data_IF_529704915595
#
_entry.id   IF_529704915595
#
_cell.length_a   1.000
_cell.length_b   1.000
_cell.length_c   1.000
_cell.angle_alpha   90.00
_cell.angle_beta   90.00
_cell.angle_gamma   90.00
#
_symmetry.space_group_name_H-M   'P 1'
#
loop_
_entity.id
_entity.type
_entity.pdbx_description
1 polymer ?
#
# COMPACT_ATOMS: atom_id res chain seq x y z
N UNK A 1 16.40 9.15 -3.41
CA UNK A 1 16.01 9.27 -1.60
C UNK A 1 14.47 9.30 -2.05
N UNK A 2 13.50 8.84 -1.23
CA UNK A 2 12.20 8.49 -0.82
C UNK A 2 11.64 10.15 -0.34
N UNK A 3 11.15 11.09 -0.88
CA UNK A 3 10.45 11.86 0.10
C UNK A 3 9.11 12.22 0.34
N UNK A 4 8.62 10.89 -0.47
CA UNK A 4 6.67 11.29 -0.50
C UNK A 4 6.34 10.45 0.94
N UNK A 5 5.94 11.57 1.45
CA UNK A 5 5.21 11.04 2.87
C UNK A 5 3.56 10.09 2.79
N UNK A 6 3.38 10.33 1.20
CA UNK A 6 1.93 8.96 1.10
C UNK A 6 2.40 7.50 1.12
N UNK A 7 3.51 7.25 0.84
CA UNK A 7 4.37 6.08 0.98
C UNK A 7 4.60 5.47 2.42
N UNK A 8 4.95 6.24 3.18
CA UNK A 8 4.65 6.08 4.53
C UNK A 8 3.41 6.32 5.40
N UNK A 9 2.31 6.97 5.02
CA UNK A 9 1.09 6.45 5.13
C UNK A 9 -0.07 5.36 4.56
N UNK A 10 1.12 4.85 3.43
CA UNK A 10 0.25 3.40 2.46
C UNK A 10 -0.05 2.47 3.40
N UNK A 11 1.07 2.22 4.09
CA UNK A 11 0.96 0.68 5.06
C UNK A 11 0.11 0.62 6.12
N UNK A 12 -0.53 2.18 6.30
CA UNK A 12 -1.82 2.70 7.44
C UNK A 12 -2.94 2.32 6.61
N UNK A 13 -2.83 3.03 5.68
CA UNK A 13 -4.17 3.41 4.50
C UNK A 13 -3.87 2.06 4.14
N UNK A 14 -3.97 0.99 4.28
CA UNK A 14 -3.76 -0.67 3.69
C UNK A 14 -4.43 -1.19 4.85
N UNK A 15 -4.30 -0.72 6.05
CA UNK A 15 -4.56 -1.46 7.44
C UNK A 15 -5.85 -0.69 7.38
N UNK A 16 -6.12 0.61 7.32
CA UNK A 16 -7.42 1.41 7.75
C UNK A 16 -8.19 1.43 7.30
N UNK A 17 -8.11 1.33 5.43
CA UNK A 17 -8.96 0.97 4.47
C UNK A 17 -8.73 0.03 3.27
N UNK A 18 -8.71 -1.62 3.99
CA UNK A 18 -9.01 -2.06 2.74
C UNK A 18 -10.04 -2.39 2.09
N UNK A 19 -11.46 -1.95 2.33
CA UNK A 19 -12.01 -1.68 1.22
C UNK A 19 -12.10 -1.35 0.11
N UNK A 20 -10.65 -0.30 -0.23
CA UNK A 20 -10.72 0.90 -1.28
C UNK A 20 -9.96 -0.21 -2.12
N UNK A 21 -9.36 -1.36 -1.49
CA UNK A 21 -8.53 -1.67 -2.84
C UNK A 21 -9.55 -3.41 -3.41
N UNK A 22 -9.40 -3.25 -4.38
CA UNK A 22 -10.03 -4.72 -5.33
C UNK A 22 -8.81 -5.58 -4.80
N UNK A 23 -9.49 -7.16 -4.96
CA UNK A 23 -8.20 -7.89 -5.33
C UNK A 23 -7.26 -7.62 -6.18
N UNK A 24 -7.65 -7.58 -7.42
CA UNK A 24 -6.73 -7.09 -8.53
C UNK A 24 -5.79 -6.49 -8.35
N UNK A 25 -5.91 -5.38 -7.76
CA UNK A 25 -5.48 -4.15 -6.77
C UNK A 25 -3.91 -4.70 -6.05
N UNK A 26 -4.57 -5.17 -4.90
CA UNK A 26 -3.60 -6.32 -3.98
C UNK A 26 -2.50 -6.99 -4.91
N UNK A 27 -3.14 -7.68 -5.66
CA UNK A 27 -2.41 -8.58 -6.89
C UNK A 27 -1.60 -8.21 -7.10
N UNK A 28 -1.56 -6.73 -8.32
CA UNK A 28 -0.87 -6.29 -8.98
C UNK A 28 0.21 -5.16 -8.06
N UNK A 29 -0.44 -5.26 -6.84
CA UNK A 29 0.12 -4.73 -6.03
C UNK A 29 1.88 -5.41 -5.31
N UNK A 30 1.38 -6.75 -4.77
CA UNK A 30 2.23 -7.77 -4.15
C UNK A 30 3.17 -7.71 -5.32
N UNK A 31 3.05 -7.98 -6.64
CA UNK A 31 3.90 -8.10 -7.92
C UNK A 31 4.73 -6.91 -8.31
N UNK A 32 4.38 -5.79 -7.89
CA UNK A 32 5.27 -4.62 -8.04
C UNK A 32 5.79 -4.61 -7.27
N UNK A 33 5.86 -4.75 -5.56
CA UNK A 33 6.62 -5.30 -4.53
C UNK A 33 7.51 -6.42 -4.63
N UNK A 34 7.28 -7.21 -5.14
CA UNK A 34 8.06 -8.53 -5.56
C UNK A 34 8.94 -8.09 -6.38
N UNK A 35 8.67 -7.84 -7.18
CA UNK A 35 9.91 -7.01 -8.81
C UNK A 35 10.48 -5.89 -7.79
N UNK A 36 10.22 -5.08 -7.16
CA UNK A 36 11.03 -3.92 -6.78
C UNK A 36 12.04 -4.70 -5.62
N UNK A 37 11.35 -5.65 -5.19
CA UNK A 37 12.62 -6.47 -3.95
C UNK A 37 13.46 -7.51 -4.32
N UNK A 38 13.35 -8.05 -5.45
CA UNK A 38 13.86 -8.83 -6.10
C UNK A 38 14.95 -8.40 -7.04
N UNK A 39 14.74 -7.01 -7.45
CA UNK A 39 15.70 -6.37 -8.36
C UNK A 39 15.13 -4.77 -8.27
N UNK A 40 15.57 -3.92 -7.12
CA UNK A 40 15.44 -2.41 -7.03
C UNK A 40 16.08 -1.67 -8.05
N UNK A 41 15.09 -1.15 -9.00
CA UNK A 41 15.80 -0.66 -10.13
C UNK A 41 16.03 0.78 -9.60
N UNK A 42 17.07 1.81 -10.05
CA UNK A 42 17.34 3.33 -9.66
C UNK A 42 15.83 3.95 -9.64
N UNK A 43 14.57 3.81 -10.22
CA UNK A 43 13.69 4.24 -10.17
C UNK A 43 12.31 3.67 -9.42
N UNK A 44 12.66 3.05 -8.46
CA UNK A 44 11.71 2.65 -7.42
C UNK A 44 10.54 3.07 -7.33
N UNK A 45 10.99 4.88 -6.87
CA UNK A 45 9.59 5.58 -6.50
C UNK A 45 8.95 6.14 -7.51
N UNK A 46 9.54 6.36 -8.84
CA UNK A 46 8.62 6.68 -10.16
C UNK A 46 7.80 5.03 -9.92
N UNK A 47 8.28 4.29 -9.83
CA UNK A 47 7.27 2.48 -10.71
C UNK A 47 6.17 3.09 -9.44
N UNK A 48 6.42 2.92 -8.01
CA UNK A 48 5.02 3.02 -6.95
C UNK A 48 4.35 4.18 -7.64
N UNK A 49 4.87 5.89 -8.02
CA UNK A 49 3.81 6.58 -7.85
C UNK A 49 2.98 6.12 -9.33
N UNK A 50 3.68 5.61 -10.55
CA UNK A 50 2.86 5.06 -11.29
C UNK A 50 1.93 4.30 -11.21
N UNK A 51 2.01 3.22 -10.12
CA UNK A 51 0.76 2.72 -9.77
C UNK A 51 0.02 2.92 -8.80
N UNK A 52 -0.17 4.22 -8.24
CA UNK A 52 -0.61 5.21 -7.99
C UNK A 52 -1.24 6.33 -8.51
N UNK A 53 -0.87 6.51 -9.40
CA UNK A 53 -1.70 7.49 -10.71
C UNK A 53 -2.27 5.94 -11.70
N UNK A 54 -2.16 5.30 -11.57
CA UNK A 54 -2.80 4.09 -12.58
C UNK A 54 -4.06 4.12 -12.17
N UNK A 55 -4.30 4.31 -10.04
CA UNK A 55 -5.31 3.68 -9.66
C UNK A 55 -5.62 5.07 -9.23
N UNK A 56 -6.95 5.94 -10.02
CA UNK A 56 -7.53 7.04 -9.43
C UNK A 56 -8.21 6.68 -7.82
N UNK A 57 -9.46 6.15 -7.91
CA UNK A 57 -9.99 5.45 -6.49
C UNK A 57 -8.85 5.26 -5.34
N UNK A 58 -7.86 4.87 -5.17
CA UNK A 58 -7.11 4.67 -4.01
C UNK A 58 -6.25 5.90 -3.97
N UNK A 59 -5.98 6.54 -5.02
CA UNK A 59 -4.94 7.93 -5.30
C UNK A 59 -5.64 8.62 -4.34
N UNK A 60 -7.17 9.14 -4.23
CA UNK A 60 -8.03 10.14 -3.71
C UNK A 60 -8.18 9.86 -2.54
N UNK A 61 -8.40 8.49 -2.13
CA UNK A 61 -9.00 8.18 -0.92
C UNK A 61 -7.36 8.50 0.25
N UNK A 62 -6.70 7.78 -0.99
CA UNK A 62 -5.09 8.19 0.14
C UNK A 62 -4.92 9.42 0.15
N UNK A 63 -5.22 10.61 -0.44
CA UNK A 63 -5.38 11.99 -0.09
C UNK A 63 -6.67 12.45 0.58
N UNK A 64 -7.36 11.81 0.72
CA UNK A 64 -8.65 12.16 2.03
C UNK A 64 -7.74 12.14 3.41
N UNK A 65 -6.93 10.42 3.57
CA UNK A 65 -6.80 10.19 4.55
C UNK A 65 -5.44 11.07 5.00
N UNK A 66 -4.24 11.20 4.18
CA UNK A 66 -2.93 11.69 4.63
C UNK A 66 -4.26 13.27 5.03
N UNK A 67 -5.11 14.19 4.72
CA UNK A 67 -5.83 14.97 4.81
C UNK A 67 -6.48 14.77 6.22
N UNK A 68 -6.75 13.88 6.29
CA UNK A 68 -7.73 13.56 7.62
C UNK A 68 -6.60 13.19 9.04
N UNK A 69 -5.34 12.83 8.60
CA UNK A 69 -4.64 12.25 9.28
C UNK A 69 -3.55 14.01 9.64
N UNK A 70 -3.42 14.70 8.75
CA UNK A 70 -3.20 15.81 8.89
C UNK A 70 -3.41 16.53 9.80
N UNK A 71 -4.98 16.92 9.66
CA UNK A 71 -6.02 17.57 10.19
C UNK A 71 -6.08 17.14 12.15
N UNK A 72 -5.60 15.83 12.09
CA UNK A 72 -6.02 15.69 13.24
C UNK A 72 -4.74 15.25 14.07
N UNK A 73 -3.32 16.34 13.69
CA UNK A 73 -2.14 16.31 13.88
C UNK A 73 -1.30 15.06 13.99
N UNK A 74 -1.87 14.24 13.62
CA UNK A 74 -1.15 12.48 13.61
C UNK A 74 -0.05 11.94 12.49
N UNK A 75 0.21 13.18 11.78
CA UNK A 75 1.37 12.84 10.77
C UNK A 75 2.27 13.39 11.45
N UNK A 76 3.53 12.38 11.97
CA UNK A 76 4.82 12.64 12.48
C UNK A 76 5.55 13.87 10.80
N UNK A 77 6.06 14.97 11.70
CA UNK A 77 6.95 15.43 10.39
C UNK A 77 7.96 14.16 10.46
N UNK A 78 7.99 13.94 8.84
CA UNK A 78 8.84 12.58 8.22
C UNK A 78 9.68 12.71 8.25
N UNK A 79 10.70 12.06 8.67
CA UNK A 79 12.06 12.20 8.58
C UNK A 79 12.57 12.12 7.25
N UNK A 80 13.68 12.18 6.53
CA UNK A 80 13.94 11.68 4.75
C UNK A 80 14.22 10.32 5.13
N UNK A 81 13.43 9.24 4.46
CA UNK A 81 13.73 7.98 4.62
C UNK A 81 15.13 7.71 4.16
N UNK A 82 15.95 7.22 4.98
CA UNK A 82 17.06 6.15 4.50
C UNK A 82 16.91 5.18 3.63
N UNK A 83 18.23 5.07 2.64
CA UNK A 83 17.59 3.61 1.67
C UNK A 83 17.57 2.35 2.33
N UNK A 84 18.10 2.26 3.71
CA UNK A 84 17.60 1.33 4.51
C UNK A 84 16.17 0.99 4.76
N UNK A 85 15.57 1.82 5.14
CA UNK A 85 14.06 2.17 5.52
C UNK A 85 12.74 1.56 4.38
N UNK A 86 13.34 1.93 2.90
CA UNK A 86 13.00 1.78 2.02
C UNK A 86 12.73 -0.04 2.01
N UNK A 87 14.27 -0.82 2.07
CA UNK A 87 14.09 -2.04 2.13
C UNK A 87 13.00 -2.58 3.55
N UNK A 88 13.06 -1.90 4.03
CA UNK A 88 11.98 -2.55 5.76
C UNK A 88 11.26 -1.83 5.40
N UNK A 89 10.34 -0.83 4.54
CA UNK A 89 9.35 -0.65 3.99
C UNK A 89 8.54 -1.65 3.07
N UNK A 90 9.33 -2.35 2.08
CA UNK A 90 9.21 -3.73 1.47
C UNK A 90 9.08 -4.63 2.03
N UNK A 91 9.48 -5.28 3.11
CA UNK A 91 9.42 -6.16 4.02
C UNK A 91 8.44 -6.16 4.49
N UNK A 92 7.92 -4.96 5.32
CA UNK A 92 6.35 -4.52 5.67
C UNK A 92 5.09 -5.07 5.09
N UNK A 93 5.67 -4.14 4.34
CA UNK A 93 4.05 -3.80 3.37
C UNK A 93 3.87 -5.28 2.41
N UNK A 94 4.92 -5.45 2.06
CA UNK A 94 4.47 -7.19 1.29
C UNK A 94 3.92 -8.11 1.89
N UNK A 95 4.41 -8.59 3.37
CA UNK A 95 3.18 -8.98 4.09
C UNK A 95 1.71 -8.64 4.39
N UNK A 96 1.60 -7.86 4.73
CA UNK A 96 0.46 -7.03 4.66
C UNK A 96 -0.53 -7.53 3.53
N UNK A 97 -0.29 -6.86 2.36
CA UNK A 97 -0.67 -6.93 0.95
C UNK A 97 -1.07 -9.16 0.99
N UNK A 98 -0.38 -9.96 1.41
CA UNK A 98 -0.36 -11.08 1.35
C UNK A 98 -1.63 -11.35 2.17
N UNK A 99 -1.46 -10.62 3.54
CA UNK A 99 -2.74 -10.96 4.67
C UNK A 99 -3.87 -10.39 4.29
N UNK A 100 -3.95 -9.10 3.15
CA UNK A 100 -5.24 -8.60 2.85
C UNK A 100 -6.25 -9.55 1.54
N UNK A 101 -5.14 -10.44 1.02
CA UNK A 101 -5.63 -11.25 -0.46
C UNK A 101 -6.10 -12.42 0.12
N UNK A 102 -5.34 -12.90 1.08
CA UNK A 102 -5.77 -14.12 1.59
C UNK A 102 -6.96 -14.16 2.36
N UNK A 103 -7.38 -12.84 3.37
CA UNK A 103 -8.62 -12.48 3.89
C UNK A 103 -9.76 -12.19 3.35
N UNK A 104 -9.01 -11.82 1.62
CA UNK A 104 -10.66 -11.34 0.36
C UNK A 104 -10.60 -12.67 0.00
N UNK A 105 -9.70 -13.73 -0.68
CA UNK A 105 -9.85 -14.86 -0.78
C UNK A 105 -10.72 -15.58 -0.01
N UNK A 106 -10.96 -15.46 1.04
CA UNK A 106 -11.76 -16.59 1.80
C UNK A 106 -13.60 -16.14 2.20
N UNK A 107 -13.44 -14.59 1.56
CA UNK A 107 -14.82 -14.07 1.59
C UNK A 107 -15.78 -14.50 0.60
N UNK A 108 -14.99 -14.70 -0.73
CA UNK A 108 -15.49 -15.32 -1.72
C UNK A 108 -15.87 -17.35 -2.06
N UNK A 109 -15.47 -17.82 -0.38
CA UNK A 109 -15.59 -19.18 -0.27
C UNK A 109 -16.46 -19.49 0.90
N UNK A 110 -17.64 -18.84 1.37
CA UNK A 110 -18.13 -18.54 2.76
C UNK A 110 -19.87 -18.54 2.76
N UNK A 111 -20.33 -18.41 1.57
CA UNK A 111 -21.53 -18.97 0.55
C UNK A 111 -21.82 -20.21 0.32
N UNK A 112 -22.07 -20.85 1.00
CA UNK A 112 -21.80 -22.30 0.82
C UNK A 112 -23.11 -23.40 2.06
N UNK A 113 -24.18 -23.16 2.10
CA UNK A 113 -25.12 -24.58 2.04
C UNK A 113 -25.16 -24.50 3.85
N UNK A 114 -26.47 -23.30 4.21
CA UNK A 114 -27.43 -23.91 5.14
C UNK A 114 -28.26 -24.03 4.58
N UNK A 115 -28.72 -25.47 4.26
CA UNK A 115 -30.29 -26.39 4.05
C UNK A 115 -30.11 -27.17 5.01
#
# INVERSE_FOLDING_TARGET
MISDPKLLLFTEFLETKPEVFSREDLEDLDRTLALLENNPPENVEEIIRNWFKARLTIRDELRKFEKQRKELGKVPPTPPIQPDRLCNWFQELRPQVKDKLNSKGNEEQGIGNRK
#
